data_IF_785156303817
#
_entry.id   IF_785156303817
#
_cell.length_a   1.000
_cell.length_b   1.000
_cell.length_c   1.000
_cell.angle_alpha   90.00
_cell.angle_beta   90.00
_cell.angle_gamma   90.00
#
_symmetry.space_group_name_H-M   'P 1'
#
loop_
_entity.id
_entity.type
_entity.pdbx_description
1 polymer ?
#
# COMPACT_ATOMS: atom_id res chain seq x y z
N UNK A 1 -4.93 5.23 -7.05
CA UNK A 1 -5.64 4.72 -6.67
C UNK A 1 -5.57 4.06 -5.20
N UNK A 2 -6.70 4.28 -4.53
CA UNK A 2 -6.61 3.91 -2.96
C UNK A 2 -7.39 3.01 -2.71
N UNK A 3 -7.28 1.60 -1.93
CA UNK A 3 -7.85 0.68 -1.76
C UNK A 3 -8.09 0.25 -0.13
N UNK A 4 -9.00 0.46 -0.06
CA UNK A 4 -9.13 0.31 1.92
C UNK A 4 -9.70 -1.18 1.79
N UNK A 5 -9.89 -1.28 3.15
CA UNK A 5 -10.33 -3.13 3.93
C UNK A 5 -9.90 -3.94 3.11
N UNK A 6 -8.68 -3.85 2.70
CA UNK A 6 -7.82 -5.06 1.51
C UNK A 6 -7.90 -6.51 2.38
N UNK A 7 -8.19 -6.72 3.44
CA UNK A 7 -8.39 -7.93 4.62
C UNK A 7 -7.17 -8.41 3.92
N UNK A 8 -6.18 -8.39 3.60
CA UNK A 8 -4.64 -8.69 3.76
C UNK A 8 -4.33 -9.01 5.06
N UNK A 9 -2.74 -9.49 5.29
CA UNK A 9 -2.25 -10.18 6.21
C UNK A 9 -0.72 -10.17 5.74
N UNK A 10 -0.13 -9.65 6.42
CA UNK A 10 1.60 -9.89 5.96
C UNK A 10 1.89 -11.01 5.38
N UNK A 11 1.65 -12.23 6.02
CA UNK A 11 2.21 -13.64 5.62
C UNK A 11 1.35 -13.89 4.37
N UNK A 12 0.02 -12.64 3.50
CA UNK A 12 -0.10 -12.89 2.30
C UNK A 12 0.56 -12.38 1.61
N UNK A 13 1.72 -12.90 0.47
CA UNK A 13 2.37 -12.70 -0.47
C UNK A 13 1.51 -12.55 -2.05
N UNK A 14 0.72 -11.66 -1.80
CA UNK A 14 0.51 -11.12 -3.14
C UNK A 14 1.29 -10.33 -3.69
N UNK A 15 1.74 -10.07 -5.23
CA UNK A 15 1.98 -9.32 -6.30
C UNK A 15 1.23 -8.26 -6.89
N UNK A 16 1.13 -7.24 -6.54
CA UNK A 16 0.24 -6.20 -7.15
C UNK A 16 0.93 -5.03 -8.23
N UNK A 17 1.40 -5.98 -9.37
CA UNK A 17 2.17 -5.57 -10.30
C UNK A 17 1.80 -4.94 -11.41
N UNK A 18 1.22 -3.53 -11.46
CA UNK A 18 0.23 -2.89 -12.75
C UNK A 18 1.31 -2.16 -13.77
N UNK A 19 1.47 -1.84 -15.02
CA UNK A 19 2.21 -1.14 -15.64
C UNK A 19 2.00 -0.06 -15.74
N UNK A 20 3.02 0.57 -14.89
CA UNK A 20 3.59 2.21 -14.82
C UNK A 20 3.03 2.50 -13.35
N UNK A 21 2.30 1.49 -12.97
CA UNK A 21 2.62 1.71 -11.02
C UNK A 21 3.06 0.93 -9.99
N UNK A 22 3.72 2.04 -9.72
CA UNK A 22 3.94 1.67 -7.85
C UNK A 22 2.81 1.42 -6.94
N UNK A 23 3.21 0.89 -6.13
CA UNK A 23 2.57 0.34 -5.20
C UNK A 23 2.80 0.16 -3.42
N UNK A 24 2.20 0.71 -2.45
CA UNK A 24 2.69 0.59 -1.23
C UNK A 24 1.19 0.20 -0.51
N UNK A 25 1.50 -0.87 0.69
CA UNK A 25 0.81 -1.42 1.10
C UNK A 25 0.94 -1.26 2.72
N UNK A 26 0.09 -1.21 3.69
CA UNK A 26 -0.05 -1.34 4.97
C UNK A 26 -1.46 -2.27 5.71
N UNK A 27 -0.28 -3.82 5.79
CA UNK A 27 -1.62 -4.36 6.64
C UNK A 27 -1.84 -3.95 7.81
N UNK A 28 -2.95 -4.24 8.50
CA UNK A 28 -3.23 -4.18 10.01
C UNK A 28 -3.07 -5.40 10.82
N UNK A 29 -1.89 -5.56 11.80
CA UNK A 29 -2.02 -6.93 12.36
C UNK A 29 -3.06 -7.25 13.62
N UNK A 30 -3.21 -8.77 13.87
CA UNK A 30 -4.40 -9.36 14.48
C UNK A 30 -5.51 -9.07 14.09
N UNK A 31 -5.98 -8.29 13.61
CA UNK A 31 -7.73 -8.33 13.27
C UNK A 31 -7.70 -8.39 11.43
N UNK A 32 -8.23 -9.45 10.98
CA UNK A 32 -8.11 -9.86 9.87
C UNK A 32 -8.90 -8.67 8.61
N UNK A 33 -9.81 -7.29 9.29
CA UNK A 33 -10.59 -6.26 8.77
C UNK A 33 -9.92 -4.89 7.83
N UNK A 34 -8.43 -4.90 8.55
CA UNK A 34 -8.35 -3.55 8.25
C UNK A 34 -7.03 -3.84 7.37
N UNK A 35 -6.74 -2.59 6.54
CA UNK A 35 -5.65 -2.50 5.46
C UNK A 35 -5.64 -1.92 4.39
N UNK A 36 -4.25 -0.98 3.60
CA UNK A 36 -4.92 0.13 2.86
C UNK A 36 -3.64 -0.91 1.36
N UNK A 37 -4.09 -0.12 0.62
CA UNK A 37 -3.27 -0.43 -0.62
C UNK A 37 -3.20 0.74 -1.33
N UNK A 38 -2.24 1.71 -1.83
CA UNK A 38 -2.37 2.68 -2.36
C UNK A 38 -1.08 2.00 -3.98
N UNK A 39 -1.98 2.37 -4.94
CA UNK A 39 -1.35 2.52 -6.25
C UNK A 39 -0.72 3.57 -6.96
N UNK A 40 0.71 4.47 -7.10
CA UNK A 40 0.85 5.51 -7.81
C UNK A 40 1.07 5.45 -9.27
N UNK A 41 1.09 6.07 -10.18
CA UNK A 41 2.01 6.10 -10.72
C UNK A 41 3.35 6.16 -11.20
N UNK A 42 3.93 5.58 -11.99
CA UNK A 42 5.83 5.73 -11.57
C UNK A 42 6.32 7.09 -11.98
N UNK A 43 5.69 8.12 -12.11
CA UNK A 43 5.52 9.58 -12.77
C UNK A 43 5.91 10.18 -11.33
N UNK A 44 5.31 9.85 -10.41
CA UNK A 44 5.30 10.46 -9.22
C UNK A 44 6.28 10.32 -8.39
N UNK A 45 7.41 11.08 -7.95
CA UNK A 45 8.07 11.23 -7.30
C UNK A 45 7.68 11.51 -5.84
N UNK A 46 8.04 9.64 -4.80
CA UNK A 46 7.94 10.06 -3.45
C UNK A 46 8.76 10.86 -3.09
N UNK A 47 8.49 12.38 -2.93
CA UNK A 47 8.71 12.88 -2.02
C UNK A 47 8.62 12.54 -0.04
N UNK A 48 10.67 12.52 -0.16
CA UNK A 48 10.72 12.35 1.15
C UNK A 48 9.63 12.99 2.76
N UNK A 49 9.38 11.88 3.37
CA UNK A 49 8.45 12.31 3.90
C UNK A 49 9.09 13.22 5.16
N UNK A 50 8.49 15.02 5.28
CA UNK A 50 9.34 15.37 6.54
C UNK A 50 8.72 14.68 7.58
N UNK A 51 9.18 14.08 8.24
CA UNK A 51 9.23 13.85 9.50
C UNK A 51 8.99 14.56 10.29
N UNK A 52 7.55 15.47 11.07
CA UNK A 52 7.40 15.79 12.01
C UNK A 52 7.44 15.46 13.19
N UNK A 53 8.66 16.18 13.77
CA UNK A 53 8.41 15.66 15.18
C UNK A 53 7.69 16.66 16.62
#
# INVERSE_FOLDING_TARGET
MCIVETKLREEIHVNFKEKGYNNWRRDRKDKGGEGVLIMFHDNVQSTKWKKWE
#
